data_IF_314515923972
#
_entry.id   IF_314515923972
#
_cell.length_a   1.000
_cell.length_b   1.000
_cell.length_c   1.000
_cell.angle_alpha   90.00
_cell.angle_beta   90.00
_cell.angle_gamma   90.00
#
_symmetry.space_group_name_H-M   'P 1'
#
loop_
_entity.id
_entity.type
_entity.pdbx_description
1 polymer ?
#
# COMPACT_ATOMS: atom_id res chain seq x y z
N UNK A 1 -22.55 -5.66 13.44
CA UNK A 1 -23.03 -6.40 12.66
C UNK A 1 -22.08 -6.80 11.86
N UNK A 2 -21.99 -7.66 10.75
CA UNK A 2 -20.59 -8.37 10.13
C UNK A 2 -20.88 -7.01 9.00
N UNK A 3 -19.78 -6.62 8.41
CA UNK A 3 -19.60 -5.68 6.98
C UNK A 3 -20.36 -6.66 6.05
N UNK A 4 -21.30 -5.85 5.35
CA UNK A 4 -22.18 -6.37 4.26
C UNK A 4 -21.03 -7.02 3.14
N UNK A 5 -19.96 -6.21 2.53
CA UNK A 5 -18.87 -6.17 2.03
C UNK A 5 -17.99 -5.07 1.77
N UNK A 6 -16.82 -5.65 1.72
CA UNK A 6 -15.14 -5.07 1.56
C UNK A 6 -15.79 -3.62 0.45
N UNK A 7 -15.51 -2.54 0.84
CA UNK A 7 -15.65 -1.32 -0.42
C UNK A 7 -14.50 -1.02 -0.87
N UNK A 8 -14.41 -0.31 -2.36
CA UNK A 8 -13.21 -0.13 -3.14
C UNK A 8 -12.24 0.98 -2.07
N UNK A 9 -11.25 0.95 -2.32
CA UNK A 9 -10.02 1.36 -1.70
C UNK A 9 -10.15 2.67 -1.76
N UNK A 10 -10.19 3.49 -0.61
CA UNK A 10 -10.23 4.59 -0.41
C UNK A 10 -11.61 5.44 -0.23
N UNK A 11 -12.20 4.08 -0.71
CA UNK A 11 -14.22 4.06 -1.08
C UNK A 11 -14.13 5.05 -2.31
N UNK A 12 -13.32 4.77 -3.07
CA UNK A 12 -13.33 5.40 -4.54
C UNK A 12 -14.78 4.88 -5.18
N UNK A 13 -15.38 5.76 -6.18
CA UNK A 13 -16.75 5.56 -6.81
C UNK A 13 -16.83 5.36 -8.74
N UNK A 14 -15.13 4.96 -8.91
CA UNK A 14 -15.32 4.44 -10.08
C UNK A 14 -15.83 3.40 -10.39
N UNK A 15 -15.84 2.39 -9.60
CA UNK A 15 -16.92 0.66 -9.69
C UNK A 15 -18.16 1.06 -9.28
N UNK A 16 -18.93 0.71 -10.49
CA UNK A 16 -20.33 0.66 -10.73
C UNK A 16 -20.71 -0.41 -9.41
N UNK A 17 -22.03 -0.22 -8.98
CA UNK A 17 -22.64 -1.07 -8.08
C UNK A 17 -22.38 -2.59 -8.60
N UNK A 18 -23.13 -2.98 -9.76
CA UNK A 18 -23.11 -4.32 -9.72
C UNK A 18 -21.88 -5.28 -10.42
N UNK A 19 -20.62 -4.75 -9.42
CA UNK A 19 -19.04 -5.24 -9.88
C UNK A 19 -18.54 -4.76 -8.66
N UNK A 20 -19.09 -3.97 -7.59
CA UNK A 20 -18.57 -4.26 -6.23
C UNK A 20 -19.00 -5.72 -5.20
N UNK A 21 -19.80 -6.60 -5.87
CA UNK A 21 -19.51 -7.78 -5.46
C UNK A 21 -17.95 -8.90 -5.55
N UNK A 22 -18.21 -8.95 -6.67
CA UNK A 22 -16.82 -9.58 -7.21
C UNK A 22 -15.54 -8.40 -6.56
N UNK A 23 -15.45 -7.37 -6.53
CA UNK A 23 -14.43 -6.90 -5.40
C UNK A 23 -14.36 -7.27 -4.43
N UNK A 24 -15.52 -7.76 -3.91
CA UNK A 24 -15.56 -8.34 -2.03
C UNK A 24 -15.09 -9.30 -2.19
N UNK A 25 -15.46 -10.59 -3.13
CA UNK A 25 -14.64 -11.42 -3.67
C UNK A 25 -13.33 -11.78 -3.76
N UNK A 26 -12.94 -10.72 -4.04
CA UNK A 26 -10.98 -10.62 -4.16
C UNK A 26 -10.46 -10.40 -2.89
N UNK A 27 -11.27 -9.58 -1.89
CA UNK A 27 -10.80 -9.03 -1.09
C UNK A 27 -10.71 -10.21 0.03
N UNK A 28 -11.92 -11.02 -0.07
CA UNK A 28 -12.57 -11.90 1.26
C UNK A 28 -11.11 -13.20 0.84
N UNK A 29 -11.14 -13.39 -0.51
CA UNK A 29 -10.14 -14.23 -0.94
C UNK A 29 -8.94 -13.99 -0.03
N UNK A 30 -8.52 -12.52 -0.31
CA UNK A 30 -6.75 -12.60 0.65
C UNK A 30 -7.20 -12.43 1.98
N UNK A 31 -7.92 -12.66 2.09
CA UNK A 31 -8.16 -12.41 3.99
C UNK A 31 -8.47 -14.04 4.18
N UNK A 32 -8.12 -14.97 3.50
CA UNK A 32 -8.93 -16.80 3.49
C UNK A 32 -8.03 -16.99 2.43
N UNK A 33 -6.38 -16.95 2.71
CA UNK A 33 -5.33 -18.02 2.05
C UNK A 33 -4.80 -19.04 2.73
N UNK A 34 -4.34 -19.97 2.29
CA UNK A 34 -3.54 -21.18 2.52
C UNK A 34 -3.00 -20.88 3.64
N UNK A 35 -2.25 -19.52 3.87
CA UNK A 35 -1.10 -19.64 5.10
C UNK A 35 -1.99 -18.67 5.90
N UNK A 36 -3.52 -17.65 5.76
CA UNK A 36 -4.12 -17.17 6.45
C UNK A 36 -5.51 -17.88 6.57
N UNK A 37 -6.00 -18.10 7.56
CA UNK A 37 -7.18 -19.11 7.75
C UNK A 37 -7.51 -19.31 9.38
N UNK A 38 -8.84 -19.39 9.53
CA UNK A 38 -9.58 -19.69 11.07
C UNK A 38 -8.47 -20.94 12.22
N UNK A 39 -7.95 -21.84 11.11
CA UNK A 39 -7.01 -22.55 12.12
C UNK A 39 -5.65 -22.29 12.23
N UNK A 40 -5.37 -21.84 11.69
CA UNK A 40 -3.17 -21.52 11.39
C UNK A 40 -3.36 -19.84 11.54
N UNK A 41 -4.61 -19.34 11.79
CA UNK A 41 -4.38 -17.62 11.79
C UNK A 41 -5.75 -16.97 12.66
N UNK A 42 -6.12 -18.02 13.68
CA UNK A 42 -7.63 -17.85 14.34
C UNK A 42 -7.79 -16.07 15.51
N UNK A 43 -6.84 -15.46 15.52
CA UNK A 43 -6.79 -14.25 15.67
C UNK A 43 -7.06 -13.24 14.15
N UNK A 44 -6.99 -13.73 13.15
CA UNK A 44 -7.39 -13.00 11.68
C UNK A 44 -8.67 -13.57 11.32
N UNK A 45 -9.64 -12.49 10.55
CA UNK A 45 -10.23 -12.89 10.17
C UNK A 45 -10.77 -12.06 8.96
N UNK A 46 -12.19 -12.18 8.59
CA UNK A 46 -12.96 -11.45 7.15
C UNK A 46 -14.16 -10.89 8.13
N UNK A 47 -14.06 -9.47 7.91
CA UNK A 47 -15.14 -8.65 8.40
C UNK A 47 -16.74 -9.24 7.68
N UNK A 48 -16.54 -9.26 6.83
CA UNK A 48 -17.82 -9.77 6.01
C UNK A 48 -18.34 -11.53 6.28
N UNK A 49 -17.40 -11.65 6.74
CA UNK A 49 -17.81 -13.58 7.46
C UNK A 49 -17.89 -13.56 8.89
N UNK A 50 -17.12 -13.01 9.45
CA UNK A 50 -17.53 -12.63 11.19
C UNK A 50 -18.13 -11.55 11.65
N UNK A 51 -19.03 -11.73 12.68
CA UNK A 51 -19.63 -10.95 13.09
C UNK A 51 -19.12 -10.19 13.99
N UNK A 52 -18.56 -9.26 14.29
CA UNK A 52 -17.55 -8.29 15.21
C UNK A 52 -17.90 -8.52 16.26
N UNK A 53 -17.67 -8.12 17.21
CA UNK A 53 -17.82 -8.44 18.71
C UNK A 53 -17.50 -6.84 19.39
N UNK A 54 -18.07 -6.56 20.43
CA UNK A 54 -17.74 -5.07 20.91
C UNK A 54 -17.28 -5.64 22.22
N UNK A 55 -15.80 -4.21 22.42
CA UNK A 55 -15.72 -3.60 21.81
C UNK A 55 -14.99 -3.94 20.40
N UNK A 56 -14.89 -2.62 19.54
CA UNK A 56 -14.19 -2.46 18.65
C UNK A 56 -13.52 -1.00 18.74
N UNK A 57 -12.21 -1.88 18.30
CA UNK A 57 -11.12 -0.24 18.16
C UNK A 57 -10.33 -0.27 16.96
N UNK A 58 -10.19 0.69 16.02
CA UNK A 58 -9.33 1.01 15.00
C UNK A 58 -7.66 1.20 15.90
N UNK A 59 -7.30 0.89 14.92
CA UNK A 59 -5.61 0.60 15.45
C UNK A 59 -5.04 1.36 14.24
N UNK A 60 -4.09 2.01 14.02
CA UNK A 60 -3.77 2.99 13.16
C UNK A 60 -2.02 2.89 13.04
N UNK A 61 -1.71 2.49 11.80
CA UNK A 61 -0.22 1.62 12.00
C UNK A 61 0.33 2.63 11.07
N UNK A 62 1.72 3.64 11.24
CA UNK A 62 2.35 4.52 10.35
C UNK A 62 3.61 3.82 10.47
N UNK A 63 4.07 3.71 8.94
CA UNK A 63 5.58 3.63 8.64
C UNK A 63 6.34 5.44 7.64
N UNK A 64 7.37 5.57 7.05
CA UNK A 64 8.08 6.38 6.43
C UNK A 64 7.94 5.94 4.91
N UNK A 65 7.00 6.72 3.96
CA UNK A 65 7.08 6.17 2.21
C UNK A 65 8.25 6.59 1.63
N UNK A 66 9.49 6.77 2.08
CA UNK A 66 10.41 6.73 1.52
C UNK A 66 11.30 5.41 1.60
N UNK A 67 12.00 4.66 0.54
CA UNK A 67 12.69 3.36 0.65
C UNK A 67 13.32 3.29 1.45
N UNK A 68 13.21 2.27 2.64
CA UNK A 68 14.41 2.10 3.28
C UNK A 68 15.47 1.52 2.84
N UNK A 69 15.59 0.58 1.84
CA UNK A 69 16.26 -0.15 0.98
C UNK A 69 17.60 0.77 0.22
N UNK A 70 17.13 1.67 -0.17
CA UNK A 70 17.65 2.86 -0.89
C UNK A 70 18.37 3.27 0.17
N UNK A 71 17.97 4.14 1.41
CA UNK A 71 18.42 4.40 2.49
C UNK A 71 19.85 4.02 2.70
N UNK A 72 19.70 2.40 3.22
CA UNK A 72 20.41 1.64 3.83
C UNK A 72 21.40 1.44 2.67
N UNK A 73 21.12 2.00 1.23
CA UNK A 73 22.81 0.89 0.06
C UNK A 73 22.96 2.54 0.04
N UNK A 74 22.19 3.61 -0.17
CA UNK A 74 22.82 4.99 -0.31
C UNK A 74 23.02 5.92 1.02
N UNK A 75 24.26 5.66 1.78
CA UNK A 75 23.76 6.49 3.20
C UNK A 75 23.98 8.22 2.83
N UNK A 76 24.13 8.70 1.70
CA UNK A 76 24.21 10.13 0.97
C UNK A 76 22.72 10.41 0.88
N UNK A 77 22.18 11.31 1.33
CA UNK A 77 20.90 11.90 1.01
C UNK A 77 20.80 12.44 -0.02
N UNK A 78 21.45 13.34 -1.03
CA UNK A 78 21.12 13.31 -2.49
C UNK A 78 21.48 12.33 -3.34
N UNK A 79 22.54 11.03 -2.96
CA UNK A 79 22.75 10.14 -4.23
C UNK A 79 21.05 9.21 -3.37
N UNK A 80 20.77 9.11 -2.32
CA UNK A 80 19.59 8.09 -1.92
C UNK A 80 18.38 8.44 -2.92
N UNK A 81 17.96 10.10 -2.84
CA UNK A 81 16.51 10.72 -3.55
C UNK A 81 17.17 10.77 -5.04
N UNK A 82 18.24 10.79 -5.48
CA UNK A 82 18.89 10.59 -6.45
C UNK A 82 17.77 8.73 -7.67
N UNK A 83 18.65 8.31 -6.21
CA UNK A 83 18.32 6.43 -7.03
C UNK A 83 16.72 6.15 -7.01
N UNK A 84 16.27 6.65 -5.70
CA UNK A 84 14.68 6.46 -5.63
C UNK A 84 13.87 7.14 -6.98
N UNK A 85 14.18 8.70 -7.43
CA UNK A 85 13.36 8.99 -8.31
C UNK A 85 13.94 8.17 -9.80
N UNK A 86 14.99 7.72 -9.82
CA UNK A 86 15.41 6.73 -11.14
C UNK A 86 14.35 6.09 -11.82
N UNK A 87 13.66 5.21 -11.17
CA UNK A 87 12.54 4.60 -11.69
C UNK A 87 11.50 3.91 -10.36
N UNK A 88 10.04 3.79 -10.83
CA UNK A 88 9.75 3.11 -9.85
C UNK A 88 9.66 1.83 -9.16
N UNK A 89 10.43 0.65 -9.50
CA UNK A 89 11.07 -0.33 -9.13
C UNK A 89 11.98 -0.35 -7.40
N UNK A 90 12.39 1.06 -7.20
CA UNK A 90 13.47 1.41 -5.78
C UNK A 90 12.29 2.10 -4.87
N UNK A 91 11.45 2.60 -5.60
CA UNK A 91 9.83 3.11 -4.76
C UNK A 91 8.96 1.83 -3.91
N UNK A 92 9.80 0.36 -3.22
CA UNK A 92 9.10 -0.41 -2.57
C UNK A 92 8.05 -0.19 -1.00
N UNK A 93 7.84 1.36 -0.72
CA UNK A 93 7.23 1.32 0.55
C UNK A 93 5.58 1.73 0.28
N UNK A 94 5.26 1.25 -0.29
CA UNK A 94 3.83 1.56 -0.73
C UNK A 94 3.26 3.09 -0.91
N UNK A 95 4.08 3.28 -1.71
CA UNK A 95 4.29 4.60 -1.84
C UNK A 95 5.36 5.16 -3.49
N UNK A 96 4.21 5.49 -4.25
CA UNK A 96 5.33 5.50 -5.47
C UNK A 96 5.02 6.97 -6.11
N UNK A 97 5.78 7.24 -6.65
CA UNK A 97 5.83 8.75 -7.20
C UNK A 97 6.03 9.19 -8.82
N UNK A 98 5.66 9.93 -9.46
CA UNK A 98 6.32 10.68 -10.75
C UNK A 98 6.39 12.17 -10.64
N UNK A 99 7.83 12.52 -10.96
CA UNK A 99 8.74 13.77 -10.85
C UNK A 99 8.01 14.62 -12.81
N UNK A 100 7.95 15.57 -12.83
CA UNK A 100 7.91 16.90 -14.05
C UNK A 100 8.85 17.83 -13.48
N UNK A 101 9.51 18.46 -15.18
CA UNK A 101 10.60 18.94 -15.09
C UNK A 101 10.32 20.31 -16.25
N UNK A 102 11.03 21.12 -16.30
CA UNK A 102 10.97 22.39 -17.04
C UNK A 102 12.31 21.61 -17.84
N UNK A 103 12.35 23.27 -19.13
CA UNK A 103 13.76 23.07 -19.93
C UNK A 103 14.52 22.59 -19.05
N UNK A 104 14.94 23.88 -17.56
CA UNK A 104 15.77 24.35 -17.01
C UNK A 104 15.98 22.81 -16.16
N UNK A 105 15.56 21.68 -16.12
CA UNK A 105 15.57 20.35 -15.32
C UNK A 105 15.44 20.54 -13.56
N UNK A 106 14.31 22.33 -13.28
CA UNK A 106 13.66 22.29 -11.88
C UNK A 106 12.46 21.22 -12.18
N UNK A 107 11.98 21.02 -11.31
CA UNK A 107 10.83 20.29 -10.69
C UNK A 107 10.09 21.89 -11.24
N UNK A 108 8.73 20.86 -11.48
CA UNK A 108 7.50 22.14 -11.46
C UNK A 108 6.24 21.04 -11.23
N UNK A 109 6.02 19.58 -10.50
CA UNK A 109 5.02 18.98 -10.49
C UNK A 109 5.50 17.98 -9.77
N UNK A 110 4.83 17.62 -8.71
CA UNK A 110 5.06 16.02 -8.14
C UNK A 110 4.11 14.90 -8.09
N UNK A 111 3.37 13.98 -8.09
CA UNK A 111 2.68 13.42 -7.87
C UNK A 111 2.89 12.01 -7.20
N UNK A 112 2.40 11.65 -5.76
CA UNK A 112 2.37 10.37 -4.92
C UNK A 112 1.47 9.79 -5.69
N UNK A 113 1.42 8.24 -5.97
CA UNK A 113 0.18 7.58 -5.22
C UNK A 113 0.17 6.43 -4.27
N UNK A 114 -0.61 5.62 -3.66
CA UNK A 114 0.01 4.04 -3.29
C UNK A 114 -1.67 3.53 -3.57
N UNK A 115 -2.49 3.38 -4.44
CA UNK A 115 -4.02 2.46 -4.87
C UNK A 115 -2.60 1.36 -5.64
N UNK A 116 -3.25 -0.38 -5.00
CA UNK A 116 -2.47 -1.50 -5.33
C UNK A 116 -3.22 -1.88 -6.69
N UNK A 117 -2.45 -2.55 -7.41
CA UNK A 117 -2.47 -2.47 -8.90
C UNK A 117 -4.28 -3.89 -8.71
N UNK A 118 -4.28 -4.46 -8.15
CA UNK A 118 -5.82 -5.02 -8.26
C UNK A 118 -6.66 -4.54 -8.56
N UNK A 119 -6.94 -3.14 -7.61
CA UNK A 119 -8.05 -2.28 -7.87
C UNK A 119 -8.25 -2.48 -9.75
N UNK A 120 -6.95 -1.39 -10.07
CA UNK A 120 -7.22 -1.65 -12.32
C UNK A 120 -7.04 -2.76 -12.71
N UNK A 121 -6.76 -3.37 -12.30
CA UNK A 121 -7.17 -5.15 -12.98
C UNK A 121 -8.26 -5.47 -13.03
N UNK A 122 -9.05 -5.18 -11.67
CA UNK A 122 -10.38 -5.65 -11.72
C UNK A 122 -11.27 -4.90 -12.63
N UNK A 123 -10.90 -3.25 -12.24
CA UNK A 123 -12.26 -2.55 -13.08
C UNK A 123 -11.46 -2.41 -14.47
N UNK A 124 -10.03 -2.74 -15.02
CA UNK A 124 -9.89 -2.73 -16.00
C UNK A 124 -10.55 -4.00 -16.70
N UNK A 125 -11.11 -5.03 -15.92
CA UNK A 125 -11.55 -6.17 -16.44
C UNK A 125 -12.97 -5.97 -16.49
N UNK A 126 -13.95 -5.54 -16.00
CA UNK A 126 -14.96 -5.21 -16.14
C UNK A 126 -15.60 -4.17 -16.34
N UNK A 127 -14.67 -2.66 -16.54
CA UNK A 127 -15.17 -1.90 -16.58
C UNK A 127 -14.17 -1.16 -17.54
N UNK A 128 -13.90 -1.76 -19.24
CA UNK A 128 -12.30 -0.81 -19.14
C UNK A 128 -12.66 0.46 -19.89
N UNK A 129 -14.08 1.15 -20.24
CA UNK A 129 -13.90 2.07 -20.48
C UNK A 129 -13.61 3.46 -19.72
N UNK A 130 -14.36 2.58 -18.45
CA UNK A 130 -14.08 3.89 -16.68
C UNK A 130 -12.41 3.62 -17.15
N UNK A 131 -12.20 2.66 -16.88
CA UNK A 131 -10.68 3.24 -16.46
C UNK A 131 -9.59 4.04 -17.62
N UNK A 132 -10.05 4.01 -18.68
CA UNK A 132 -9.42 4.94 -19.90
C UNK A 132 -10.02 5.90 -19.07
N UNK A 133 -11.18 6.11 -18.80
CA UNK A 133 -12.01 7.68 -18.72
C UNK A 133 -10.92 7.95 -17.54
N UNK A 134 -10.83 7.14 -16.53
CA UNK A 134 -9.75 7.65 -15.37
C UNK A 134 -9.05 7.76 -15.31
N UNK A 135 -7.87 7.28 -16.36
CA UNK A 135 -6.50 7.46 -16.50
C UNK A 135 -6.68 8.91 -17.58
N UNK A 136 -7.32 9.23 -18.41
CA UNK A 136 -7.37 10.99 -19.10
C UNK A 136 -8.05 11.75 -17.95
N UNK A 137 -8.66 11.52 -16.60
CA UNK A 137 -9.33 12.70 -15.67
C UNK A 137 -7.97 12.70 -14.84
N UNK A 138 -7.18 12.21 -14.60
CA UNK A 138 -6.20 11.94 -13.73
C UNK A 138 -4.61 12.22 -14.44
N UNK A 139 -4.70 12.39 -15.63
CA UNK A 139 -3.83 13.07 -16.24
C UNK A 139 -4.01 14.00 -17.38
N UNK A 140 -4.85 15.01 -16.70
CA UNK A 140 -5.59 16.14 -18.22
C UNK A 140 -4.55 16.77 -19.06
N UNK A 141 -4.38 16.77 -20.42
CA UNK A 141 -3.47 16.99 -21.30
C UNK A 141 -2.69 16.13 -21.98
N UNK A 142 -2.91 14.78 -21.66
CA UNK A 142 -2.10 13.83 -22.35
C UNK A 142 -3.35 12.81 -22.90
N UNK A 143 -2.68 12.91 -24.29
CA UNK A 143 -3.58 11.94 -24.87
C UNK A 143 -3.28 10.43 -24.72
N UNK A 144 -4.17 9.85 -24.16
CA UNK A 144 -4.61 8.73 -23.40
C UNK A 144 -5.28 7.56 -24.15
N UNK A 145 -4.73 6.70 -25.07
CA UNK A 145 -6.04 5.57 -25.49
C UNK A 145 -6.09 4.70 -24.81
N UNK A 146 -7.21 3.74 -25.55
CA UNK A 146 -7.27 2.64 -25.04
C UNK A 146 -6.52 1.70 -25.00
N UNK A 147 -5.68 1.74 -26.61
CA UNK A 147 -4.80 0.96 -27.17
C UNK A 147 -3.62 0.95 -26.47
N UNK A 148 -2.88 1.71 -25.49
CA UNK A 148 -1.98 2.02 -25.13
C UNK A 148 -2.38 1.00 -23.39
N UNK A 149 -3.50 1.37 -22.92
CA UNK A 149 -3.26 0.68 -21.62
C UNK A 149 -3.60 -1.00 -21.73
N UNK A 150 -4.38 -1.34 -22.76
CA UNK A 150 -4.49 -2.71 -23.15
C UNK A 150 -4.50 -3.24 -24.19
N UNK A 151 -3.78 -4.72 -24.32
CA UNK A 151 -3.22 -5.52 -24.92
C UNK A 151 -3.75 -6.82 -25.15
N UNK A 152 -4.28 -7.06 -25.78
CA UNK A 152 -5.36 -8.64 -26.77
C UNK A 152 -6.58 -8.58 -25.47
N UNK A 153 -7.03 -7.18 -25.23
CA UNK A 153 -8.35 -6.82 -24.29
C UNK A 153 -8.08 -7.04 -23.15
N UNK A 154 -7.12 -7.20 -22.27
CA UNK A 154 -6.70 -7.34 -21.29
C UNK A 154 -5.63 -6.22 -20.75
N UNK A 155 -6.06 -5.13 -19.29
CA UNK A 155 -5.19 -4.29 -19.36
C UNK A 155 -3.11 -4.63 -18.53
N UNK A 156 -2.51 -4.04 -18.82
CA UNK A 156 -1.51 -3.59 -18.30
C UNK A 156 -1.10 -2.50 -17.45
N UNK A 157 -0.86 -2.99 -16.49
CA UNK A 157 -0.45 -2.57 -15.51
C UNK A 157 0.71 -1.63 -15.64
N UNK A 158 1.80 -2.00 -16.03
CA UNK A 158 3.09 -1.35 -16.75
C UNK A 158 2.83 -1.12 -17.84
N UNK A 159 1.96 -0.43 -18.40
CA UNK A 159 1.69 0.15 -19.60
C UNK A 159 2.81 1.73 -19.31
N UNK A 160 2.67 2.85 -20.53
CA UNK A 160 3.92 3.47 -20.89
C UNK A 160 3.48 4.76 -20.45
N UNK A 161 2.21 4.92 -19.75
CA UNK A 161 1.78 6.34 -18.74
C UNK A 161 1.60 5.63 -17.57
N UNK A 162 1.98 4.81 -16.79
CA UNK A 162 2.10 4.09 -15.48
C UNK A 162 3.56 3.65 -14.83
N UNK A 163 4.18 2.92 -16.08
CA UNK A 163 5.39 2.47 -16.03
C UNK A 163 7.16 3.34 -15.54
N UNK A 164 7.11 5.14 -15.64
CA UNK A 164 8.14 6.14 -15.43
C UNK A 164 7.59 6.83 -13.99
N UNK A 165 8.77 7.33 -13.70
CA UNK A 165 9.21 8.26 -12.43
C UNK A 165 8.82 9.81 -12.81
N UNK A 166 9.23 9.77 -14.49
CA UNK A 166 9.44 11.19 -14.51
C UNK A 166 8.96 11.78 -16.18
N UNK A 167 7.34 11.05 -16.08
CA UNK A 167 6.91 11.64 -17.25
C UNK A 167 5.53 12.51 -16.83
N UNK A 168 5.00 12.59 -15.29
CA UNK A 168 4.09 13.27 -14.81
C UNK A 168 2.92 12.05 -15.10
N UNK A 169 3.29 10.96 -15.32
CA UNK A 169 1.99 10.17 -15.41
C UNK A 169 2.41 8.58 -14.34
N UNK A 170 1.37 8.57 -13.73
CA UNK A 170 1.17 7.23 -12.35
C UNK A 170 -0.01 7.23 -12.32
N UNK A 171 -0.50 6.03 -12.14
CA UNK A 171 -1.87 5.31 -12.13
C UNK A 171 -2.19 4.72 -10.69
N UNK A 172 -1.25 3.79 -10.66
CA UNK A 172 -1.13 2.74 -9.03
C UNK A 172 0.41 2.54 -9.00
N UNK A 173 0.16 1.56 -8.18
CA UNK A 173 1.62 0.94 -7.89
C UNK A 173 1.88 -0.16 -8.74
N UNK A 174 3.12 -0.03 -9.61
CA UNK A 174 3.72 -1.44 -10.01
C UNK A 174 4.69 -2.16 -9.02
N UNK A 175 5.21 -1.55 -8.26
CA UNK A 175 6.93 -2.07 -7.66
C UNK A 175 5.82 -3.75 -6.81
N UNK A 176 6.30 -5.00 -7.36
CA UNK A 176 6.11 -6.07 -7.06
C UNK A 176 5.50 -6.36 -5.88
N UNK A 177 6.49 -5.93 -4.48
CA UNK A 177 6.00 -5.80 -3.11
C UNK A 177 5.67 -5.29 -2.55
N UNK A 178 4.75 -4.07 -3.44
CA UNK A 178 3.60 -3.11 -3.20
C UNK A 178 1.67 -3.27 -3.52
N UNK A 179 1.34 -4.86 -2.76
CA UNK A 179 0.25 -5.41 -3.39
C UNK A 179 -0.59 -5.38 -2.47
N UNK A 180 -1.86 -5.31 -2.76
CA UNK A 180 -2.78 -5.29 -1.60
C UNK A 180 -3.06 -7.17 -1.21
N UNK A 181 -2.64 -8.13 -2.19
CA UNK A 181 -2.21 -9.05 -1.49
C UNK A 181 -2.02 -9.54 -0.57
N UNK A 182 -0.22 -9.27 -0.91
CA UNK A 182 0.68 -9.05 -0.10
C UNK A 182 0.99 -8.57 1.17
N UNK A 183 -0.05 -7.40 1.56
CA UNK A 183 -0.20 -6.39 2.93
C UNK A 183 -1.15 -7.42 3.63
N UNK A 184 -2.27 -8.00 3.25
CA UNK A 184 -3.40 -8.92 3.75
C UNK A 184 -2.24 -10.17 3.99
N UNK A 185 -1.72 -11.23 3.41
CA UNK A 185 -0.86 -11.94 3.85
C UNK A 185 0.25 -11.42 4.95
N UNK A 186 1.02 -10.56 5.20
CA UNK A 186 1.76 -9.71 6.08
C UNK A 186 0.85 -9.81 7.56
N UNK A 187 -0.37 -8.75 7.43
CA UNK A 187 -1.39 -8.76 8.56
C UNK A 187 -1.56 -10.07 9.00
N UNK A 188 -2.42 -11.29 8.13
CA UNK A 188 -2.97 -12.13 8.62
C UNK A 188 -1.44 -12.82 9.62
N UNK A 189 -0.29 -13.12 8.59
CA UNK A 189 1.20 -13.59 9.15
C UNK A 189 1.06 -13.42 10.72
N UNK A 190 1.28 -11.73 10.61
CA UNK A 190 1.16 -11.25 12.31
C UNK A 190 0.69 -11.94 13.18
N UNK A 191 -0.03 -12.00 12.84
CA UNK A 191 -1.24 -12.75 13.80
C UNK A 191 -0.95 -14.00 14.58
N UNK A 192 0.05 -14.71 13.93
CA UNK A 192 0.72 -16.15 14.15
C UNK A 192 1.95 -16.05 15.61
N UNK A 193 0.77 -16.38 16.42
CA UNK A 193 2.19 -16.18 17.52
C UNK A 193 3.34 -17.50 17.97
N UNK A 194 4.14 -16.69 17.73
CA UNK A 194 5.68 -17.70 17.97
C UNK A 194 6.54 -17.88 18.93
N UNK A 195 7.32 -19.31 19.30
CA UNK A 195 7.88 -19.61 20.44
C UNK A 195 9.26 -19.91 19.89
N UNK A 196 10.63 -20.06 20.67
CA UNK A 196 11.69 -20.43 20.45
C UNK A 196 11.65 -21.82 20.88
N UNK A 197 12.35 -23.04 20.23
CA UNK A 197 12.62 -24.09 20.96
C UNK A 197 12.42 -24.59 21.92
N UNK A 198 13.02 -23.42 23.00
CA UNK A 198 12.67 -23.27 24.50
C UNK A 198 11.26 -23.23 25.49
N UNK A 199 10.18 -23.12 24.11
CA UNK A 199 8.56 -22.09 24.13
C UNK A 199 8.83 -20.87 25.05
N UNK A 200 9.90 -20.47 24.64
CA UNK A 200 9.83 -18.85 24.87
C UNK A 200 9.41 -18.25 23.83
N UNK A 201 8.39 -17.00 24.30
CA UNK A 201 7.97 -16.45 23.34
C UNK A 201 8.68 -15.47 22.44
N UNK A 202 8.51 -15.53 21.27
CA UNK A 202 9.14 -14.81 20.35
C UNK A 202 8.95 -13.28 20.41
N UNK A 203 9.18 -12.49 20.92
CA UNK A 203 8.43 -10.81 21.09
C UNK A 203 9.60 -9.86 20.36
N UNK A 204 10.49 -10.44 20.04
CA UNK A 204 11.53 -9.09 18.93
C UNK A 204 11.33 -9.32 18.33
N UNK A 205 11.33 -8.16 17.45
CA UNK A 205 10.47 -7.27 16.11
C UNK A 205 11.23 -8.51 14.98
N UNK A 206 12.50 -8.52 15.08
CA UNK A 206 13.16 -8.99 13.64
C UNK A 206 13.21 -10.37 14.22
N UNK A 207 13.26 -11.17 15.12
CA UNK A 207 12.82 -12.21 15.29
C UNK A 207 11.48 -13.21 14.74
N UNK A 208 10.54 -12.34 15.17
CA UNK A 208 9.72 -12.70 14.82
C UNK A 208 9.47 -12.87 13.42
N UNK A 209 10.03 -11.37 12.66
CA UNK A 209 9.70 -11.88 11.32
C UNK A 209 11.25 -12.56 10.22
N UNK A 210 11.71 -13.15 10.98
CA UNK A 210 12.74 -13.95 10.39
C UNK A 210 11.82 -15.73 10.93
N UNK A 211 11.71 -15.82 12.29
CA UNK A 211 11.10 -17.27 12.49
C UNK A 211 9.80 -17.41 11.53
N UNK A 212 8.46 -15.99 11.67
CA UNK A 212 7.45 -16.30 10.37
C UNK A 212 7.42 -16.16 9.14
N UNK A 213 8.72 -15.42 8.30
CA UNK A 213 8.98 -15.98 7.31
C UNK A 213 7.89 -14.93 6.32
N UNK A 214 7.73 -13.81 6.89
CA UNK A 214 6.50 -12.57 6.49
C UNK A 214 7.75 -11.05 6.03
N UNK A 215 7.55 -10.24 5.33
CA UNK A 215 7.90 -9.32 4.97
C UNK A 215 9.36 -9.10 4.73
N UNK A 216 10.15 -7.81 4.28
CA UNK A 216 11.85 -7.78 3.96
C UNK A 216 12.18 -6.74 5.80
N UNK A 217 13.34 -7.73 6.31
CA UNK A 217 13.63 -6.41 7.59
C UNK A 217 14.07 -5.50 6.36
N UNK A 218 14.56 -5.05 5.31
CA UNK A 218 15.30 -4.12 4.84
C UNK A 218 14.01 -3.00 4.29
N UNK A 219 12.72 -3.23 4.40
CA UNK A 219 11.77 -2.39 4.61
C UNK A 219 11.25 -2.00 5.44
N UNK A 220 10.25 -0.36 5.91
CA UNK A 220 9.67 0.34 6.62
C UNK A 220 8.59 0.13 6.73
N UNK A 221 7.90 -0.57 6.42
CA UNK A 221 6.28 -1.48 6.22
C UNK A 221 6.50 -3.07 7.06
N UNK A 222 7.96 -3.27 6.91
CA UNK A 222 8.31 -4.62 7.37
C UNK A 222 9.16 -4.87 8.72
N UNK A 223 9.62 -5.55 9.05
CA UNK A 223 10.27 -5.58 10.20
C UNK A 223 11.52 -5.59 10.29
N UNK A 224 12.14 -4.05 10.48
CA UNK A 224 13.16 -3.51 11.38
C UNK A 224 12.99 -1.93 11.40
N UNK A 225 13.20 -1.06 11.90
CA UNK A 225 14.35 -0.39 12.55
C UNK A 225 13.80 0.03 13.83
N UNK A 226 14.66 0.77 14.84
CA UNK A 226 14.53 1.18 16.05
C UNK A 226 13.65 2.61 15.95
N UNK A 227 12.64 3.00 16.70
CA UNK A 227 11.66 3.60 16.84
C UNK A 227 10.55 3.91 16.08
N UNK A 228 10.16 2.96 15.21
CA UNK A 228 8.73 3.23 14.78
C UNK A 228 8.07 2.00 15.17
N UNK A 229 6.34 2.02 15.14
CA UNK A 229 5.89 0.70 15.25
C UNK A 229 5.20 -0.16 13.98
N UNK A 230 6.04 -1.98 14.24
CA UNK A 230 5.75 -2.14 12.64
C UNK A 230 4.76 -2.70 12.68
N UNK A 231 4.32 -2.84 11.31
CA UNK A 231 2.68 -3.90 10.75
C UNK A 231 2.67 -4.95 11.63
N UNK A 232 3.65 -5.81 11.52
CA UNK A 232 3.97 -6.76 11.92
C UNK A 232 3.68 -6.87 13.29
N UNK A 233 4.46 -6.52 14.13
CA UNK A 233 4.47 -6.32 15.91
C UNK A 233 3.67 -5.93 16.64
N UNK A 234 3.26 -4.70 15.77
CA UNK A 234 2.29 -3.80 16.20
C UNK A 234 0.43 -5.27 16.36
N UNK A 235 0.45 -5.69 14.68
CA UNK A 235 -0.49 -6.87 15.09
C UNK A 235 -0.09 -7.81 15.77
N UNK A 236 0.97 -8.33 16.13
CA UNK A 236 1.04 -9.36 16.77
C UNK A 236 0.85 -9.53 18.17
N UNK A 237 1.39 -7.96 19.08
CA UNK A 237 0.74 -7.58 19.98
C UNK A 237 -0.64 -7.67 20.26
N UNK A 238 -1.26 -7.13 19.86
CA UNK A 238 -2.89 -7.61 19.64
C UNK A 238 -3.29 -8.60 19.50
N UNK A 239 -2.79 -10.07 19.06
CA UNK A 239 -2.90 -11.20 19.21
C UNK A 239 -2.06 -11.91 20.48
N UNK A 240 -1.54 -11.62 20.60
CA UNK A 240 -0.74 -11.79 21.84
C UNK A 240 -1.84 -11.69 23.32
N UNK A 241 -2.36 -10.46 23.43
CA UNK A 241 -3.20 -9.85 24.15
C UNK A 241 -4.50 -10.97 24.05
N UNK A 242 -4.88 -11.74 22.64
CA UNK A 242 -5.94 -12.43 23.27
C UNK A 242 -7.01 -11.94 22.05
N UNK A 243 -6.67 -10.95 21.50
CA UNK A 243 -7.37 -10.16 20.17
C UNK A 243 -8.05 -10.99 19.12
N UNK A 244 -9.14 -10.29 18.53
CA UNK A 244 -9.39 -10.73 16.88
C UNK A 244 -9.52 -9.37 16.12
N UNK A 245 -8.70 -9.22 14.85
CA UNK A 245 -7.95 -8.84 14.39
C UNK A 245 -8.39 -8.99 12.79
N UNK A 246 -8.87 -7.95 12.01
CA UNK A 246 -8.87 -7.70 10.51
C UNK A 246 -8.34 -6.07 10.17
N UNK A 247 -8.31 -6.01 8.75
CA UNK A 247 -7.99 -4.92 7.99
C UNK A 247 -8.95 -4.34 8.30
N UNK A 248 -9.28 -3.06 8.54
CA UNK A 248 -10.58 -1.77 8.58
C UNK A 248 -10.84 -1.65 7.12
N UNK A 249 -12.29 -1.67 6.88
CA UNK A 249 -12.79 -1.42 5.64
C UNK A 249 -12.65 0.11 5.17
N UNK A 250 -12.42 0.49 4.07
CA UNK A 250 -11.78 -0.17 2.90
C UNK A 250 -10.42 -0.83 3.35
N UNK A 251 -9.93 -2.28 2.89
CA UNK A 251 -8.79 -2.54 2.59
C UNK A 251 -7.92 -2.21 1.76
N UNK A 252 -6.89 -1.53 2.44
CA UNK A 252 -5.92 -0.72 1.77
C UNK A 252 -4.76 -0.04 2.94
N UNK A 253 -3.86 0.44 1.76
CA UNK A 253 -2.97 1.39 2.36
C UNK A 253 -2.76 2.98 1.76
N UNK A 254 -3.03 4.29 3.21
CA UNK A 254 -3.58 5.03 3.00
C UNK A 254 -2.27 6.10 3.24
N UNK A 255 -2.22 7.59 2.39
CA UNK A 255 -1.12 8.42 2.68
C UNK A 255 -1.57 9.33 3.89
N UNK A 256 -1.13 8.93 5.02
CA UNK A 256 -1.84 9.42 6.10
C UNK A 256 -1.37 11.04 7.02
N UNK A 257 -0.13 11.39 6.12
CA UNK A 257 0.20 12.72 6.53
C UNK A 257 1.48 12.78 5.03
N UNK A 258 1.88 14.17 5.33
CA UNK A 258 3.03 14.90 4.82
C UNK A 258 3.35 15.82 5.38
N UNK A 259 4.81 16.14 5.88
CA UNK A 259 5.44 16.91 7.12
C UNK A 259 5.77 18.08 6.46
N UNK A 260 5.36 19.20 6.06
CA UNK A 260 5.31 20.41 5.54
C UNK A 260 5.72 21.17 6.05
N UNK A 261 5.80 20.87 7.48
CA UNK A 261 7.08 22.05 8.28
C UNK A 261 8.51 21.98 8.09
N UNK A 262 8.77 21.13 7.23
CA UNK A 262 10.19 21.08 7.28
C UNK A 262 10.69 21.25 5.67
N UNK A 263 9.53 22.31 4.95
CA UNK A 263 9.25 22.97 3.59
C UNK A 263 9.02 24.02 3.38
N UNK A 264 9.98 25.13 3.00
CA UNK A 264 9.75 26.27 3.30
C UNK A 264 10.00 27.01 1.16
N UNK A 265 9.03 28.04 1.35
CA UNK A 265 9.64 28.92 0.08
C UNK A 265 10.70 30.05 -0.71
N UNK A 266 11.05 29.80 -1.18
CA UNK A 266 12.18 30.37 -1.54
C UNK A 266 12.37 32.12 -1.05
N UNK A 267 13.36 32.28 -1.01
CA UNK A 267 13.77 33.72 -0.10
C UNK A 267 12.87 34.75 -1.28
N UNK A 268 12.35 35.78 -0.89
CA UNK A 268 11.23 36.56 -1.18
C UNK A 268 10.00 36.39 -1.54
N UNK A 269 9.94 35.32 -0.62
CA UNK A 269 8.38 34.28 -0.57
C UNK A 269 8.02 33.87 0.51
N UNK A 270 8.50 34.37 1.51
CA UNK A 270 8.31 33.72 2.73
C UNK A 270 7.13 33.40 3.47
N UNK A 271 5.48 34.82 3.19
CA UNK A 271 4.42 34.40 3.10
C UNK A 271 3.87 33.50 2.35
N UNK A 272 4.44 32.45 1.50
CA UNK A 272 3.96 31.46 1.02
C UNK A 272 3.83 30.48 1.72
N UNK A 273 2.93 29.37 1.77
CA UNK A 273 2.60 28.59 2.48
C UNK A 273 2.65 26.94 1.74
N UNK A 274 3.55 26.15 1.92
CA UNK A 274 3.93 25.40 1.10
C UNK A 274 2.74 24.26 1.01
N UNK A 275 2.34 24.02 1.88
CA UNK A 275 1.43 23.10 2.42
C UNK A 275 0.20 23.40 1.45
N UNK A 276 -0.38 24.29 1.02
CA UNK A 276 -1.29 24.72 0.39
C UNK A 276 -1.14 24.79 -0.93
N UNK A 277 -0.28 24.33 -1.47
CA UNK A 277 -0.10 23.86 -2.82
C UNK A 277 0.02 22.33 -3.41
N UNK A 278 0.01 21.43 -2.09
CA UNK A 278 -0.64 20.31 -2.09
C UNK A 278 -1.84 19.86 -2.23
N UNK A 279 -2.60 19.15 -2.89
CA UNK A 279 -3.78 18.21 -3.30
C UNK A 279 -3.67 17.54 -3.61
N UNK A 280 -4.80 17.16 -2.56
CA UNK A 280 -5.37 15.38 -2.76
C UNK A 280 -6.10 14.93 -4.00
N UNK A 281 -5.99 14.49 -4.56
CA UNK A 281 -6.88 13.97 -6.03
C UNK A 281 -7.42 13.18 -6.26
N UNK A 282 -7.16 12.09 -5.22
CA UNK A 282 -7.89 10.90 -4.88
C UNK A 282 -8.02 10.11 -3.59
N UNK A 283 -8.76 10.03 -2.95
CA UNK A 283 -9.47 9.10 -1.90
C UNK A 283 -10.39 10.63 -0.78
N UNK A 284 -10.37 9.85 0.61
CA UNK A 284 -11.34 11.38 1.17
C UNK A 284 -10.14 11.26 2.64
N UNK A 285 -10.82 12.38 3.31
CA UNK A 285 -10.06 12.47 4.73
C UNK A 285 -9.85 11.19 5.44
N UNK A 286 -8.52 10.60 5.51
CA UNK A 286 -8.05 9.55 6.66
C UNK A 286 -8.00 8.37 5.46
N UNK A 287 -8.11 8.40 4.33
CA UNK A 287 -8.25 7.51 3.30
C UNK A 287 -7.71 7.93 2.00
N UNK A 288 -6.30 9.04 2.13
CA UNK A 288 -5.64 9.62 0.68
C UNK A 288 -4.93 8.54 0.20
N UNK A 289 -5.04 8.56 -1.27
CA UNK A 289 -4.31 7.67 -1.63
C UNK A 289 -3.26 8.15 -3.02
N UNK A 290 -4.16 9.33 -3.62
CA UNK A 290 -3.15 9.95 -4.82
C UNK A 290 -2.74 11.78 -4.20
N UNK A 291 -1.94 12.08 -4.33
CA UNK A 291 -1.85 13.30 -4.10
C UNK A 291 -0.51 14.42 -4.79
N UNK A 292 -1.23 15.43 -5.21
CA UNK A 292 -0.50 16.13 -6.03
C UNK A 292 0.13 17.44 -5.63
N UNK A 293 1.39 18.16 -5.92
CA UNK A 293 2.51 18.79 -5.12
C UNK A 293 2.83 19.61 -6.60
N UNK A 294 2.43 21.18 -6.76
CA UNK A 294 2.86 22.05 -7.39
C UNK A 294 2.51 23.07 -7.19
N UNK A 295 3.44 24.35 -7.94
CA UNK A 295 3.28 25.85 -6.88
C UNK A 295 2.49 26.98 -8.45
N UNK A 296 1.22 27.50 -7.69
CA UNK A 296 0.03 27.81 -8.60
C UNK A 296 1.16 28.46 -9.63
N UNK A 297 0.78 29.05 -10.89
CA UNK A 297 1.38 29.20 -11.56
C UNK A 297 1.88 31.23 -11.62
N UNK A 298 0.66 31.74 -10.53
CA UNK A 298 0.72 33.02 -10.25
C UNK A 298 1.86 33.28 -9.32
N UNK A 299 2.29 32.80 -8.58
CA UNK A 299 3.32 32.84 -7.94
C UNK A 299 5.24 33.24 -8.09
N UNK A 300 5.01 33.02 -9.52
CA UNK A 300 6.40 33.18 -10.31
C UNK A 300 7.66 32.61 -9.55
N UNK A 301 7.79 31.21 -9.25
CA UNK A 301 8.32 30.28 -9.28
C UNK A 301 7.71 28.76 -9.27
N UNK A 302 8.44 27.88 -9.29
CA UNK A 302 8.38 26.05 -9.24
C UNK A 302 8.71 25.50 -8.05
N UNK A 303 7.83 24.58 -8.38
CA UNK A 303 8.44 23.40 -6.89
C UNK A 303 10.53 23.23 -6.42
N UNK A 304 10.82 23.32 -7.97
CA UNK A 304 12.18 23.07 -7.72
C UNK A 304 13.27 24.16 -6.87
N UNK A 305 12.17 26.04 -6.72
CA UNK A 305 12.92 26.65 -5.97
C UNK A 305 12.47 26.51 -4.53
N UNK A 306 11.61 26.02 -4.51
CA UNK A 306 11.14 25.00 -2.36
C UNK A 306 12.68 25.00 -2.19
N UNK A 307 12.55 24.92 -0.79
CA UNK A 307 13.34 24.07 0.42
C UNK A 307 13.31 23.66 0.95
N UNK A 308 14.04 22.01 0.68
CA UNK A 308 13.33 20.91 1.67
C UNK A 308 14.37 21.09 2.84
N UNK A 309 14.26 21.22 4.01
CA UNK A 309 15.47 21.35 5.36
C UNK A 309 15.99 22.23 4.36
N UNK A 310 16.26 23.09 4.34
CA UNK A 310 17.12 24.43 3.69
C UNK A 310 18.03 23.69 2.71
N UNK A 311 17.43 22.90 1.69
CA UNK A 311 18.03 22.54 0.16
C UNK A 311 17.46 22.82 -0.39
N UNK A 312 17.84 22.78 -1.62
CA UNK A 312 17.01 22.96 -2.80
C UNK A 312 16.14 21.52 -3.01
N UNK A 313 14.44 21.58 -3.47
CA UNK A 313 14.27 20.63 -4.08
C UNK A 313 14.28 20.18 -5.44
N UNK A 314 15.09 18.98 -5.38
CA UNK A 314 15.84 18.46 -6.71
C UNK A 314 15.43 16.93 -7.45
N UNK A 315 14.31 16.65 -6.01
CA UNK A 315 14.16 15.31 -6.40
C UNK A 315 12.94 14.82 -5.65
N UNK A 316 11.82 14.17 -5.95
CA UNK A 316 10.46 13.71 -5.67
C UNK A 316 10.77 12.85 -4.38
N UNK A 317 12.06 12.23 -4.09
CA UNK A 317 12.47 11.52 -2.51
C UNK A 317 12.63 12.41 -1.21
N UNK A 318 13.36 13.79 -1.66
CA UNK A 318 12.75 14.97 -0.92
C UNK A 318 11.17 14.57 0.04
N UNK A 319 10.63 14.70 -0.52
CA UNK A 319 9.35 14.79 -0.27
C UNK A 319 8.89 13.75 0.37
N UNK A 320 9.10 11.95 -0.44
CA UNK A 320 8.72 11.03 -0.15
C UNK A 320 9.10 10.67 1.45
N UNK A 321 10.39 11.25 2.16
CA UNK A 321 11.26 11.57 3.31
C UNK A 321 9.96 12.14 4.26
N UNK A 322 9.20 12.74 4.19
CA UNK A 322 7.95 13.72 4.86
C UNK A 322 6.56 12.59 4.59
N UNK A 323 6.86 12.01 3.60
CA UNK A 323 5.15 11.41 3.89
C UNK A 323 5.45 10.19 4.45
N UNK A 324 4.13 10.00 5.91
CA UNK A 324 3.91 8.67 5.66
C UNK A 324 2.92 8.15 5.75
N UNK A 325 3.01 6.65 5.40
CA UNK A 325 2.09 5.65 5.02
C UNK A 325 1.57 5.13 6.10
N UNK A 326 0.25 4.55 5.97
CA UNK A 326 -0.64 4.07 6.83
C UNK A 326 -1.84 2.81 6.64
N UNK A 327 -1.45 1.88 7.68
CA UNK A 327 -3.03 0.78 7.58
C UNK A 327 -3.44 0.87 9.18
N UNK A 328 -4.74 0.41 8.06
CA UNK A 328 -5.56 0.44 9.98
C UNK A 328 -6.06 -0.77 9.85
N UNK A 329 -6.01 -1.51 11.09
CA UNK A 329 -6.66 -2.45 11.65
C UNK A 329 -8.07 -2.66 12.58
N UNK A 330 -8.91 -3.71 12.88
CA UNK A 330 -9.94 -3.57 13.58
C UNK A 330 -9.44 -4.31 14.70
N UNK A 331 -9.56 -4.42 15.59
CA UNK A 331 -9.85 -5.41 17.06
C UNK A 331 -10.58 -5.25 18.00
N UNK A 332 -11.30 -6.25 17.48
CA UNK A 332 -12.73 -6.80 18.13
C UNK A 332 -12.78 -7.26 19.53
N UNK A 333 -13.50 -7.18 19.69
CA UNK A 333 -14.38 -8.29 21.26
C UNK A 333 -13.18 -7.74 22.46
N UNK A 334 -13.50 -8.33 23.53
CA UNK A 334 -12.83 -8.23 24.89
C UNK A 334 -11.64 -9.65 24.29
N UNK A 335 -10.60 -9.60 24.88
CA UNK A 335 -9.24 -10.66 24.86
C UNK A 335 -10.15 -12.26 25.17
N UNK A 336 -10.16 -13.06 23.96
CA UNK A 336 -11.10 -14.29 23.99
C UNK A 336 -10.23 -15.62 23.25
N UNK A 337 -9.47 -14.95 23.26
CA UNK A 337 -8.39 -16.41 22.58
C UNK A 337 -7.16 -16.38 23.49
N UNK A 338 -7.95 -17.75 24.53
CA UNK A 338 -6.83 -17.86 25.30
C UNK A 338 -5.81 -18.39 24.92
N UNK A 339 -5.52 -19.31 23.73
CA UNK A 339 -4.33 -20.11 23.50
C UNK A 339 -4.26 -20.08 21.67
N UNK A 340 -3.85 -19.09 21.09
CA UNK A 340 -3.93 -19.47 19.65
C UNK A 340 -2.26 -20.24 19.96
N UNK A 341 -2.43 -21.66 19.51
CA UNK A 341 -1.16 -22.66 19.95
C UNK A 341 0.39 -22.09 19.10
N UNK A 342 0.97 -21.53 20.05
CA UNK A 342 2.17 -21.04 19.91
C UNK A 342 3.24 -22.00 18.67
N UNK A 343 3.47 -21.28 17.56
CA UNK A 343 4.19 -22.37 16.71
C UNK A 343 5.78 -21.86 16.62
N UNK A 344 6.46 -23.10 16.48
CA UNK A 344 8.03 -23.15 16.30
C UNK A 344 8.48 -22.39 14.88
N UNK A 345 9.61 -21.79 15.51
CA UNK A 345 10.16 -21.41 13.46
C UNK A 345 10.27 -22.67 12.69
N UNK A 346 9.45 -22.02 11.28
CA UNK A 346 10.15 -22.99 10.23
C UNK A 346 8.75 -24.21 10.46
N UNK A 347 7.62 -23.58 11.50
CA UNK A 347 6.73 -24.95 11.68
C UNK A 347 5.82 -23.97 10.59
N UNK A 348 5.45 -24.09 9.44
CA UNK A 348 4.51 -23.01 8.46
C UNK A 348 4.08 -24.43 8.19
N UNK A 349 2.24 -23.66 8.23
CA UNK A 349 1.39 -24.57 8.18
C UNK A 349 1.44 -25.30 6.39
N UNK A 350 1.39 -26.78 6.44
CA UNK A 350 1.23 -27.41 5.28
C UNK A 350 0.03 -26.28 4.29
N UNK A 351 0.64 -26.43 3.39
CA UNK A 351 0.00 -25.70 2.00
C UNK A 351 -1.20 -26.78 1.62
N UNK A 352 -2.56 -26.99 1.72
CA UNK A 352 -3.32 -28.12 0.88
C UNK A 352 -3.75 -27.53 -0.14
N UNK A 353 -3.96 -28.63 -1.19
CA UNK A 353 -3.99 -27.90 -2.40
C UNK A 353 -5.25 -27.28 -2.76
N UNK A 354 -4.69 -25.94 -4.03
CA UNK A 354 -5.80 -25.27 -4.55
C UNK A 354 -7.17 -26.25 -4.60
N UNK A 355 -7.03 -27.00 -4.90
CA UNK A 355 -8.05 -28.16 -5.62
C UNK A 355 -8.55 -28.55 -4.63
N UNK A 356 -8.29 -28.57 -3.13
CA UNK A 356 -9.20 -29.18 -2.00
C UNK A 356 -9.84 -28.18 -1.19
N UNK A 357 -9.94 -26.54 -1.62
CA UNK A 357 -10.10 -25.76 -0.49
C UNK A 357 -11.78 -25.50 -1.27
N UNK A 358 -13.05 -26.20 -1.06
CA UNK A 358 -14.27 -26.24 -1.28
C UNK A 358 -14.79 -25.16 -1.36
N UNK A 359 -14.31 -23.50 -0.98
CA UNK A 359 -14.55 -22.56 -1.02
C UNK A 359 -14.77 -21.20 -1.64
N UNK A 360 -13.12 -22.01 -2.10
CA UNK A 360 -12.72 -21.60 -3.78
C UNK A 360 -13.09 -21.52 -5.27
N UNK A 361 -14.05 -23.16 -5.20
CA UNK A 361 -14.58 -23.82 -6.49
C UNK A 361 -15.87 -22.79 -7.09
N UNK A 362 -15.06 -21.34 -6.92
CA UNK A 362 -16.42 -20.22 -8.23
C UNK A 362 -14.91 -20.59 -9.57
N UNK A 363 -15.01 -20.78 -10.32
CA UNK A 363 -13.99 -21.20 -11.41
C UNK A 363 -13.45 -19.67 -12.02
N UNK A 364 -14.28 -18.49 -12.02
CA UNK A 364 -13.92 -17.18 -11.91
C UNK A 364 -12.48 -16.54 -10.96
N UNK A 365 -12.65 -16.84 -9.61
CA UNK A 365 -12.02 -16.43 -8.56
C UNK A 365 -10.74 -16.71 -8.57
N UNK A 366 -10.93 -18.17 -8.76
CA UNK A 366 -9.44 -19.37 -9.04
C UNK A 366 -8.54 -18.75 -10.17
N UNK A 367 -9.03 -18.51 -11.31
CA UNK A 367 -8.94 -18.25 -12.76
C UNK A 367 -8.57 -17.19 -12.48
N UNK A 368 -8.94 -15.67 -11.92
CA UNK A 368 -7.88 -14.64 -11.65
C UNK A 368 -6.90 -14.45 -10.76
N UNK A 369 -7.02 -15.27 -9.50
CA UNK A 369 -5.73 -15.67 -8.94
C UNK A 369 -4.35 -16.25 -9.64
N UNK A 370 -5.08 -17.00 -10.28
CA UNK A 370 -3.77 -17.92 -11.30
C UNK A 370 -3.41 -17.11 -12.03
N UNK A 371 -4.32 -15.96 -13.11
CA UNK A 371 -3.54 -15.31 -14.17
C UNK A 371 -2.91 -13.96 -13.27
N UNK A 372 -3.36 -13.75 -12.07
CA UNK A 372 -2.92 -12.72 -11.24
C UNK A 372 -1.41 -12.98 -11.03
N UNK A 373 -1.05 -14.25 -10.40
CA UNK A 373 0.41 -14.93 -10.12
C UNK A 373 1.25 -15.21 -11.33
N UNK A 374 0.50 -15.59 -12.02
CA UNK A 374 1.06 -15.83 -13.40
C UNK A 374 1.71 -14.74 -14.36
N UNK A 375 0.81 -13.58 -14.21
CA UNK A 375 0.97 -12.61 -14.43
C UNK A 375 2.69 -11.58 -14.02
N UNK A 376 2.85 -11.72 -13.06
CA UNK A 376 3.61 -11.49 -11.87
C UNK A 376 5.06 -12.04 -11.99
N UNK A 377 4.65 -13.12 -12.60
CA UNK A 377 6.16 -14.20 -12.55
C UNK A 377 7.11 -13.84 -14.27
N UNK A 378 6.20 -13.32 -14.70
CA UNK A 378 6.74 -13.00 -16.42
C UNK A 378 7.34 -12.28 -16.40
N UNK A 379 7.15 -10.86 -15.67
CA UNK A 379 8.11 -10.05 -16.41
C UNK A 379 9.56 -9.96 -15.25
#
# INVERSE_FOLDING_TARGET
>A
MSLKRHDPPAFVEDLKEEHREGWNKIISAFMHTRRVNPETTPHFYDATRVKEQEPIVTAKVTWLGFPKQVALKFPNDRRRWAEADRNRITQDEYLEWTVVRNAEGKLTKLIFCNEGPEYFEYLGKVQPDTLVKLYQDLHPGVDIKKEDLFVDGVYKGTNKWNNSSDTGTIMHLIQRNNTLGAQVDLGGRATILRVRSNGTPIVDRDELARCSDYGNPDRNSDPTVIDTPQIGAAINAFARDGHRLTIDNPVGLYIDSVDFGQVHAPPGHEDDDPQEFWKWTRGRNGFHVRGEFEVPADKGYVLGDLLVRNVPLEFGGQIADLVKISIKARVAGPPDIVDGEPRCCGDHPILPKVSELDYMKTTDVCQWLDDYEHSRTAS
#
